data_IF_863787522193
#
_entry.id   IF_863787522193
#
_cell.length_a   1.000
_cell.length_b   1.000
_cell.length_c   1.000
_cell.angle_alpha   90.00
_cell.angle_beta   90.00
_cell.angle_gamma   90.00
#
_symmetry.space_group_name_H-M   'P 1'
#
loop_
_entity.id
_entity.type
_entity.pdbx_description
1 polymer ?
#
# COMPACT_ATOMS: atom_id res chain seq x y z
N UNK A 1 9.23 22.50 8.72
CA UNK A 1 8.70 21.74 7.57
C UNK A 1 8.98 20.72 6.67
N UNK A 2 9.54 19.58 7.95
CA UNK A 2 10.01 18.04 7.74
C UNK A 2 8.87 17.17 7.98
N UNK A 3 7.72 17.55 8.73
CA UNK A 3 6.89 16.70 9.49
C UNK A 3 5.70 15.74 8.34
N UNK A 4 4.87 17.16 7.17
CA UNK A 4 4.10 16.39 6.09
C UNK A 4 4.38 15.44 5.34
N UNK A 5 6.19 15.38 5.00
CA UNK A 5 6.74 14.45 3.86
C UNK A 5 6.85 12.94 4.56
N UNK A 6 6.62 12.70 6.25
CA UNK A 6 6.49 11.49 6.43
C UNK A 6 5.03 11.00 6.98
N UNK A 7 4.07 11.64 6.53
CA UNK A 7 2.78 11.76 6.70
C UNK A 7 1.89 11.38 5.52
N UNK A 8 2.67 12.14 4.02
CA UNK A 8 2.13 11.98 3.17
C UNK A 8 1.37 10.33 2.62
N UNK A 9 0.16 10.13 2.61
CA UNK A 9 -0.23 9.27 2.25
C UNK A 9 -0.09 8.89 0.65
N UNK A 10 0.55 8.03 0.14
CA UNK A 10 0.93 7.76 -1.11
C UNK A 10 -0.22 6.91 -1.90
N UNK A 11 -0.67 7.56 -3.23
CA UNK A 11 -1.17 6.44 -3.96
C UNK A 11 -0.27 5.75 -4.76
N UNK A 12 -0.22 4.39 -4.90
CA UNK A 12 0.75 3.15 -5.52
C UNK A 12 -0.15 2.31 -6.11
N UNK A 13 0.11 2.12 -7.97
CA UNK A 13 0.08 0.52 -8.05
C UNK A 13 0.30 -0.65 -7.11
N UNK A 14 -0.10 -1.40 -6.26
CA UNK A 14 0.35 -2.97 -5.89
C UNK A 14 -0.33 -3.96 -6.61
N UNK A 15 0.73 -4.77 -6.93
CA UNK A 15 0.41 -6.22 -7.13
C UNK A 15 0.83 -7.19 -6.33
N UNK A 16 0.18 -8.19 -5.81
CA UNK A 16 0.00 -9.11 -4.75
C UNK A 16 -0.73 -10.44 -5.13
N UNK A 17 -0.01 -11.42 -4.21
CA UNK A 17 -0.67 -12.47 -4.01
C UNK A 17 -1.49 -12.70 -2.49
N UNK A 18 -2.84 -12.99 -3.07
CA UNK A 18 -4.13 -13.37 -1.67
C UNK A 18 -5.03 -14.37 -2.24
N UNK A 19 -4.77 -15.53 -1.71
CA UNK A 19 -5.45 -16.59 -1.94
C UNK A 19 -5.73 -17.98 -3.17
N UNK A 20 -4.37 -17.37 -3.75
CA UNK A 20 -4.50 -18.03 -4.90
C UNK A 20 -3.82 -17.50 -5.85
N UNK A 21 -4.15 -16.11 -6.15
CA UNK A 21 -4.37 -15.04 -7.19
C UNK A 21 -3.73 -13.98 -7.01
N UNK A 22 -3.30 -13.58 -7.84
CA UNK A 22 -2.85 -12.50 -8.20
C UNK A 22 -3.84 -11.22 -8.44
N UNK A 23 -3.53 -10.26 -7.72
CA UNK A 23 -4.40 -9.01 -7.83
C UNK A 23 -3.22 -8.29 -8.24
N UNK A 24 -3.83 -7.08 -8.89
CA UNK A 24 -3.15 -5.40 -8.91
C UNK A 24 -4.43 -4.18 -8.63
N UNK A 25 -3.88 -3.26 -7.71
CA UNK A 25 -4.88 -2.65 -7.61
C UNK A 25 -4.38 -1.25 -7.28
N UNK A 26 -4.71 -0.18 -7.57
CA UNK A 26 -4.32 1.35 -6.93
C UNK A 26 -5.13 1.22 -5.61
N UNK A 27 -4.22 1.36 -4.95
CA UNK A 27 -4.17 1.72 -3.25
C UNK A 27 -3.58 3.12 -2.92
N UNK A 28 -4.13 3.69 -1.75
CA UNK A 28 -2.92 4.59 -1.30
C UNK A 28 -2.59 4.08 0.31
N UNK A 29 -0.92 3.70 0.41
CA UNK A 29 -0.62 3.84 1.55
C UNK A 29 -0.64 4.88 3.26
N UNK A 30 -1.32 4.27 3.94
CA UNK A 30 -1.63 5.15 5.09
C UNK A 30 -1.08 4.94 6.56
N UNK A 31 0.06 3.59 6.60
CA UNK A 31 0.85 3.39 7.56
C UNK A 31 1.57 2.03 7.16
N UNK A 32 2.56 1.75 7.89
CA UNK A 32 3.47 0.59 7.87
C UNK A 32 3.39 -0.13 9.27
N UNK A 33 3.15 -1.26 9.66
CA UNK A 33 3.14 -2.04 10.58
C UNK A 33 4.69 -2.49 10.71
N UNK A 34 5.50 -2.20 11.50
CA UNK A 34 6.79 -3.09 10.83
C UNK A 34 6.98 -4.68 12.09
N UNK A 35 5.98 -4.44 13.26
CA UNK A 35 6.31 -5.33 13.64
C UNK A 35 5.37 -6.93 13.14
N UNK A 36 4.62 -7.01 12.24
CA UNK A 36 3.80 -7.38 11.41
C UNK A 36 4.54 -8.21 9.82
N UNK A 37 5.47 -7.19 9.74
CA UNK A 37 5.87 -7.21 8.20
C UNK A 37 4.95 -6.62 7.52
N UNK A 38 3.87 -5.41 7.34
CA UNK A 38 3.10 -5.31 6.84
C UNK A 38 2.83 -4.19 6.27
N UNK A 39 2.23 -3.61 5.55
CA UNK A 39 1.51 -2.02 4.95
C UNK A 39 0.61 -2.49 5.33
N UNK A 40 -0.07 -0.87 5.90
CA UNK A 40 -1.56 -0.99 5.95
C UNK A 40 -1.82 0.02 4.85
N UNK A 41 -3.05 -0.37 3.61
CA UNK A 41 -3.29 0.52 2.74
C UNK A 41 -4.89 0.42 2.79
N UNK A 42 -5.78 1.71 1.76
CA UNK A 42 -6.60 1.60 1.99
C UNK A 42 -7.27 1.57 0.10
N UNK A 43 -8.39 1.28 0.01
CA UNK A 43 -8.68 1.31 -1.42
C UNK A 43 -9.51 2.44 -1.80
N UNK A 44 -10.02 2.49 -2.96
CA UNK A 44 -10.86 3.89 -3.57
C UNK A 44 -12.11 4.53 -2.51
N UNK A 45 -12.56 3.29 -1.81
CA UNK A 45 -13.57 3.46 -0.86
C UNK A 45 -13.34 3.85 0.31
N UNK A 46 -12.13 3.49 0.57
CA UNK A 46 -11.17 3.92 2.11
C UNK A 46 -11.23 2.42 3.00
N UNK A 47 -11.86 1.30 2.48
CA UNK A 47 -11.38 0.22 2.97
C UNK A 47 -10.15 -0.07 3.38
N UNK A 48 -10.10 -0.31 4.72
CA UNK A 48 -8.81 -0.43 5.16
C UNK A 48 -8.37 -2.14 4.47
N UNK A 49 -6.96 -2.37 4.12
CA UNK A 49 -6.55 -3.70 3.97
C UNK A 49 -5.10 -3.86 4.33
N UNK A 50 -4.67 -4.78 5.24
CA UNK A 50 -3.08 -5.21 5.50
C UNK A 50 -2.74 -6.04 4.77
N UNK A 51 -1.37 -5.82 4.18
CA UNK A 51 -0.92 -6.56 3.07
C UNK A 51 0.51 -6.68 3.76
N UNK A 52 0.68 -8.33 3.66
CA UNK A 52 2.11 -8.71 4.18
C UNK A 52 2.63 -8.54 2.95
N UNK A 53 4.01 -7.91 3.65
CA UNK A 53 5.45 -8.28 2.70
C UNK A 53 5.57 -9.32 1.53
N UNK A 54 5.65 -10.42 2.11
CA UNK A 54 5.49 -11.52 1.49
C UNK A 54 4.61 -12.02 0.88
N UNK A 55 3.74 -11.34 0.19
CA UNK A 55 2.36 -11.69 -0.44
C UNK A 55 3.38 -10.22 -1.70
N UNK A 56 3.18 -9.39 -1.46
CA UNK A 56 3.92 -8.66 -2.38
C UNK A 56 4.69 -8.93 -3.75
N UNK A 57 3.86 -8.62 -4.42
CA UNK A 57 5.02 -8.82 -5.79
C UNK A 57 5.75 -7.47 -6.57
N UNK A 58 5.01 -6.35 -6.26
CA UNK A 58 5.36 -5.16 -7.34
C UNK A 58 4.92 -3.93 -6.76
N UNK A 59 5.70 -2.84 -6.89
CA UNK A 59 4.87 -1.78 -6.35
C UNK A 59 5.49 -0.17 -7.24
N UNK A 60 4.70 -0.03 -7.85
CA UNK A 60 5.05 1.28 -8.66
C UNK A 60 4.10 2.58 -8.31
N UNK A 61 4.71 3.43 -7.78
CA UNK A 61 4.36 4.25 -7.28
C UNK A 61 3.93 5.28 -8.82
N UNK A 62 3.27 6.27 -8.52
CA UNK A 62 2.15 7.02 -9.22
C UNK A 62 2.70 8.47 -8.56
N UNK A 63 3.41 8.76 -9.78
CA UNK A 63 3.49 10.45 -9.38
C UNK A 63 2.50 11.21 -10.40
N UNK A 64 1.59 11.79 -9.85
CA UNK A 64 0.57 12.61 -10.00
C UNK A 64 1.61 14.21 -9.85
N UNK A 65 1.84 14.77 -11.40
CA UNK A 65 2.24 15.49 -11.52
C UNK A 65 1.27 17.32 -11.07
#
# INVERSE_FOLDING_TARGET
MLLCSLFSEEEILITYYENGYLFSSYMTVVGIDQQHSAIICTDAFYNKMKLQFSNIIDVNRIHIK
#
